data_IF_785902319502
#
_entry.id   IF_785902319502
#
_cell.length_a   1.000
_cell.length_b   1.000
_cell.length_c   1.000
_cell.angle_alpha   90.00
_cell.angle_beta   90.00
_cell.angle_gamma   90.00
#
_symmetry.space_group_name_H-M   'P 1'
#
loop_
_entity.id
_entity.type
_entity.pdbx_description
1 polymer ?
#
# COMPACT_ATOMS: atom_id res chain seq x y z
N UNK A 1 -23.43 6.48 -3.17
CA UNK A 1 -21.85 6.36 -2.76
C UNK A 1 -21.84 8.08 -1.87
N UNK A 2 -21.68 6.99 -0.87
CA UNK A 2 -21.21 7.92 0.41
C UNK A 2 -19.38 7.95 0.94
N UNK A 3 -19.35 9.28 0.19
CA UNK A 3 -17.80 9.63 0.23
C UNK A 3 -18.18 10.19 2.09
N UNK A 4 -17.45 9.56 3.00
CA UNK A 4 -17.23 10.27 4.50
C UNK A 4 -16.85 11.68 4.29
N UNK A 5 -17.35 12.40 4.74
CA UNK A 5 -16.86 13.94 4.61
C UNK A 5 -15.46 14.54 5.39
N UNK A 6 -15.48 13.05 6.18
CA UNK A 6 -14.06 13.42 7.06
C UNK A 6 -12.80 13.38 6.77
N UNK A 7 -12.59 12.45 5.44
CA UNK A 7 -11.70 11.96 4.95
C UNK A 7 -11.18 13.21 3.93
N UNK A 8 -11.80 14.29 3.69
CA UNK A 8 -11.58 16.01 3.11
C UNK A 8 -10.75 16.73 4.01
N UNK A 9 -11.04 16.83 5.34
CA UNK A 9 -10.00 17.85 5.90
C UNK A 9 -9.03 17.90 6.16
N UNK A 10 -8.11 17.37 5.38
CA UNK A 10 -6.65 17.24 5.18
C UNK A 10 -6.53 17.46 3.89
N UNK A 11 -7.35 17.19 2.88
CA UNK A 11 -7.15 17.28 1.46
C UNK A 11 -7.94 19.17 1.34
N UNK A 12 -8.72 19.48 1.78
CA UNK A 12 -9.08 20.54 1.82
C UNK A 12 -8.16 22.00 1.67
N UNK A 13 -7.42 22.00 2.50
CA UNK A 13 -6.21 23.15 2.94
C UNK A 13 -4.45 22.11 2.32
N UNK A 14 -4.96 20.80 1.77
CA UNK A 14 -3.90 20.31 0.81
C UNK A 14 -2.98 21.62 0.03
N UNK A 15 -1.47 21.70 0.45
CA UNK A 15 -0.62 21.90 -0.40
C UNK A 15 0.36 21.10 -1.02
N UNK A 16 -0.17 19.81 -1.28
CA UNK A 16 0.52 18.70 -1.95
C UNK A 16 1.73 18.34 -1.61
N UNK A 17 2.51 18.27 -0.23
CA UNK A 17 3.57 18.23 -0.16
C UNK A 17 3.54 16.67 0.05
N UNK A 18 2.84 15.78 0.23
CA UNK A 18 3.01 14.37 -0.03
C UNK A 18 3.36 13.68 -1.14
N UNK A 19 2.85 14.78 -2.17
CA UNK A 19 3.01 14.37 -3.61
C UNK A 19 4.00 14.72 -4.31
N UNK A 20 4.77 16.18 -3.66
CA UNK A 20 6.15 16.30 -3.84
C UNK A 20 7.59 15.42 -3.53
N UNK A 21 6.89 15.17 -2.06
CA UNK A 21 8.31 14.80 -1.44
C UNK A 21 8.44 13.20 -1.17
N UNK A 22 7.15 12.72 -1.32
CA UNK A 22 6.77 10.87 -0.66
C UNK A 22 7.45 10.01 -2.28
N UNK A 23 8.29 9.15 -1.81
CA UNK A 23 8.84 7.96 -3.07
C UNK A 23 7.12 7.12 -2.48
N UNK A 24 6.16 7.29 -4.05
CA UNK A 24 5.07 6.28 -3.89
C UNK A 24 5.02 4.81 -4.62
N UNK A 25 6.04 3.94 -4.08
CA UNK A 25 5.61 2.65 -4.20
C UNK A 25 4.28 2.12 -4.36
N UNK A 26 3.66 1.27 -5.53
CA UNK A 26 2.46 0.58 -5.82
C UNK A 26 2.37 -0.50 -6.05
N UNK A 27 1.31 -1.13 -5.73
CA UNK A 27 1.11 -2.57 -6.05
C UNK A 27 0.36 -2.25 -7.87
N UNK A 28 0.36 -3.85 -7.79
CA UNK A 28 0.12 -4.28 -9.35
C UNK A 28 -1.23 -3.75 -9.50
N UNK A 29 -2.23 -4.12 -8.62
CA UNK A 29 -3.72 -3.84 -8.26
C UNK A 29 -3.97 -2.16 -8.13
N UNK A 30 -3.07 -1.58 -8.12
CA UNK A 30 -2.90 0.25 -7.96
C UNK A 30 -2.65 0.19 -9.39
N UNK A 31 -2.06 -0.29 -10.34
CA UNK A 31 -1.45 0.27 -11.26
C UNK A 31 -2.79 -0.03 -11.79
N UNK A 32 -3.55 -1.31 -11.92
CA UNK A 32 -4.38 -1.72 -12.78
C UNK A 32 -5.54 -0.60 -12.85
N UNK A 33 -6.25 -0.05 -11.21
CA UNK A 33 -6.99 0.91 -11.07
C UNK A 33 -6.64 1.88 -11.68
N UNK A 34 -5.37 2.50 -11.32
CA UNK A 34 -5.30 4.08 -12.21
C UNK A 34 -5.04 4.11 -13.86
N UNK A 35 -4.68 2.59 -14.39
CA UNK A 35 -4.68 2.53 -15.94
C UNK A 35 -6.47 2.99 -16.31
N UNK A 36 -7.18 1.84 -15.87
CA UNK A 36 -8.87 1.20 -16.08
C UNK A 36 -9.52 3.26 -15.65
N UNK A 37 -9.20 3.43 -14.42
CA UNK A 37 -10.25 4.29 -13.78
C UNK A 37 -9.18 6.06 -14.64
N UNK A 38 -8.21 6.32 -14.90
CA UNK A 38 -7.58 7.42 -15.48
C UNK A 38 -7.27 7.22 -16.79
N UNK A 39 -7.90 6.33 -17.87
CA UNK A 39 -7.33 6.15 -19.20
C UNK A 39 -6.20 6.14 -19.67
N UNK A 40 -5.66 5.78 -18.78
CA UNK A 40 -3.78 5.70 -19.06
C UNK A 40 -3.20 4.58 -19.05
N UNK A 41 -2.18 4.54 -19.84
CA UNK A 41 -0.85 3.72 -20.06
C UNK A 41 -0.21 3.79 -18.88
N UNK A 42 0.52 2.56 -18.27
CA UNK A 42 1.34 2.62 -17.60
C UNK A 42 2.69 2.97 -17.51
N UNK A 43 3.12 3.45 -18.52
CA UNK A 43 4.41 4.22 -18.99
C UNK A 43 3.73 5.80 -18.80
N UNK A 44 2.63 5.86 -18.64
CA UNK A 44 2.15 7.82 -18.42
C UNK A 44 3.23 7.99 -17.07
N UNK A 45 2.74 6.98 -15.98
CA UNK A 45 2.76 7.08 -14.88
C UNK A 45 3.91 6.37 -14.12
N UNK A 46 3.77 5.81 -14.35
CA UNK A 46 5.25 4.79 -13.70
C UNK A 46 6.52 4.81 -13.96
N UNK A 47 7.46 5.32 -12.89
CA UNK A 47 8.45 4.71 -12.70
C UNK A 47 9.01 3.71 -12.19
N UNK A 48 10.33 2.98 -13.01
CA UNK A 48 10.88 2.13 -12.22
C UNK A 48 12.19 2.39 -11.74
N UNK A 49 12.12 1.64 -10.42
CA UNK A 49 13.45 2.45 -9.67
C UNK A 49 14.47 1.32 -9.15
N UNK A 50 15.61 1.33 -9.82
CA UNK A 50 16.76 0.01 -9.30
C UNK A 50 16.40 0.04 -8.01
N UNK A 51 16.67 -1.24 -7.40
CA UNK A 51 16.85 -1.17 -5.87
C UNK A 51 17.10 -2.57 -5.31
N UNK A 52 18.15 -3.38 -4.02
CA UNK A 52 18.56 -4.37 -4.29
C UNK A 52 17.72 -5.45 -3.78
N UNK A 53 16.96 -4.97 -3.12
CA UNK A 53 15.43 -5.69 -2.74
C UNK A 53 14.16 -5.73 -3.50
N UNK A 54 14.81 -5.05 -4.80
CA UNK A 54 13.35 -4.76 -5.88
C UNK A 54 12.66 -5.80 -5.88
N UNK A 55 11.21 -5.74 -6.12
CA UNK A 55 10.65 -6.68 -6.32
C UNK A 55 10.50 -6.93 -8.05
N UNK A 56 10.87 -6.85 -9.10
CA UNK A 56 10.98 -6.96 -11.30
C UNK A 56 12.56 -7.34 -11.11
N UNK A 57 12.80 -8.09 -11.54
CA UNK A 57 13.52 -8.47 -12.85
C UNK A 57 13.01 -8.35 -14.31
N UNK A 58 14.45 -7.65 -14.99
CA UNK A 58 13.77 -7.64 -16.22
C UNK A 58 15.13 -8.92 -17.34
N UNK A 59 16.04 -9.34 -16.74
CA UNK A 59 17.01 -10.46 -16.87
C UNK A 59 17.07 -11.49 -16.13
N UNK A 60 17.79 -12.58 -16.50
CA UNK A 60 18.33 -13.45 -15.42
C UNK A 60 19.09 -12.93 -14.78
N UNK A 61 19.44 -13.22 -13.09
CA UNK A 61 20.47 -12.72 -12.87
C UNK A 61 20.64 -11.05 -12.91
N UNK A 62 19.59 -10.24 -13.36
CA UNK A 62 19.88 -9.10 -13.56
C UNK A 62 19.73 -8.02 -12.08
N UNK A 63 19.72 -6.35 -11.94
CA UNK A 63 18.95 -5.90 -10.96
C UNK A 63 17.58 -6.09 -11.15
N UNK A 64 17.11 -5.91 -10.00
CA UNK A 64 16.00 -5.60 -9.22
C UNK A 64 15.14 -4.55 -9.26
N UNK A 65 14.21 -4.03 -9.29
CA UNK A 65 13.15 -2.96 -9.56
C UNK A 65 12.20 -2.97 -9.11
N UNK A 66 12.22 -1.48 -8.19
CA UNK A 66 10.48 -1.64 -7.58
C UNK A 66 9.69 -0.65 -9.05
N UNK A 67 8.22 -0.62 -8.72
CA UNK A 67 7.21 0.34 -9.56
C UNK A 67 7.16 1.41 -8.35
N UNK A 68 7.17 2.65 -8.81
CA UNK A 68 6.47 3.76 -8.52
C UNK A 68 5.92 4.72 -9.41
N UNK A 69 5.37 5.89 -8.79
CA UNK A 69 4.41 6.73 -9.61
C UNK A 69 5.75 7.48 -9.45
N UNK A 70 5.28 8.18 -11.07
CA UNK A 70 6.30 8.80 -11.50
C UNK A 70 6.53 10.61 -10.64
N UNK A 71 7.36 11.04 -11.01
CA UNK A 71 7.36 12.58 -10.65
C UNK A 71 7.86 13.20 -12.04
N UNK A 72 7.29 14.71 -12.12
CA UNK A 72 7.41 15.33 -13.10
C UNK A 72 8.85 15.63 -13.35
N UNK A 73 9.32 15.86 -14.41
CA UNK A 73 10.58 16.48 -14.49
C UNK A 73 10.72 17.83 -13.87
N UNK A 74 9.53 18.56 -14.22
CA UNK A 74 9.68 19.99 -14.35
C UNK A 74 9.59 20.64 -12.97
N UNK A 75 8.10 19.91 -12.36
CA UNK A 75 7.87 20.21 -10.97
C UNK A 75 7.94 19.47 -9.91
N UNK A 76 8.96 18.30 -10.11
CA UNK A 76 9.44 17.52 -9.19
C UNK A 76 8.09 16.48 -8.23
N UNK A 77 7.09 17.26 -8.59
CA UNK A 77 5.65 16.26 -8.00
C UNK A 77 5.25 15.12 -8.72
N UNK A 78 4.32 14.05 -8.10
CA UNK A 78 3.92 13.35 -8.73
C UNK A 78 3.06 13.84 -9.64
N UNK A 79 3.05 12.37 -11.05
CA UNK A 79 2.05 13.06 -11.97
C UNK A 79 0.93 13.20 -11.99
N UNK A 80 0.21 12.72 -10.56
CA UNK A 80 -1.02 13.11 -10.59
C UNK A 80 -1.10 14.42 -9.76
N UNK A 81 -0.65 15.23 -9.95
CA UNK A 81 -0.33 16.25 -9.11
C UNK A 81 -1.66 17.57 -9.29
N UNK A 82 -2.48 18.26 -9.08
CA UNK A 82 -2.83 18.82 -9.78
C UNK A 82 -2.78 20.15 -9.05
N UNK A 83 -2.67 21.35 -9.21
CA UNK A 83 -2.27 22.94 -8.68
C UNK A 83 -3.86 22.93 -9.25
N UNK A 84 -4.73 23.44 -7.74
CA UNK A 84 -5.86 23.86 -7.87
C UNK A 84 -6.16 25.78 -7.60
N UNK A 85 -5.32 26.20 -7.22
CA UNK A 85 -4.85 27.79 -6.52
C UNK A 85 -3.65 28.18 -6.32
N UNK A 86 -2.95 29.32 -6.00
CA UNK A 86 -1.69 29.27 -5.80
C UNK A 86 -1.74 28.72 -4.33
N UNK A 87 -0.23 28.48 -4.03
CA UNK A 87 -0.69 27.36 -2.90
C UNK A 87 -1.90 26.20 -2.35
N UNK A 88 -2.32 25.40 -3.43
CA UNK A 88 -3.25 24.74 -3.14
C UNK A 88 -2.97 23.46 -4.33
N UNK A 89 -3.05 22.42 -3.72
CA UNK A 89 -2.79 21.68 -4.77
C UNK A 89 -3.74 20.08 -3.98
N UNK A 90 -4.25 19.57 -5.39
CA UNK A 90 -5.01 18.21 -5.27
C UNK A 90 -4.25 16.85 -6.12
N UNK A 91 -4.51 15.86 -5.48
CA UNK A 91 -4.35 14.45 -6.70
C UNK A 91 -5.60 14.40 -7.37
N UNK A 92 -5.20 14.37 -8.77
CA UNK A 92 -5.89 14.18 -10.34
C UNK A 92 -6.78 13.09 -10.27
N UNK A 93 -5.93 11.88 -9.85
CA UNK A 93 -6.50 10.63 -9.00
C UNK A 93 -7.57 10.13 -8.13
N UNK A 94 -7.95 11.31 -7.30
CA UNK A 94 -8.84 11.17 -6.13
C UNK A 94 -9.14 10.10 -6.00
N UNK A 95 -10.29 9.42 -6.83
CA UNK A 95 -10.92 8.14 -6.97
C UNK A 95 -10.25 6.99 -7.20
N UNK A 96 -9.04 6.74 -7.75
CA UNK A 96 -8.51 6.13 -7.86
C UNK A 96 -6.78 5.98 -7.49
N UNK A 97 -7.14 6.60 -6.44
CA UNK A 97 -5.71 6.95 -5.96
C UNK A 97 -5.39 5.69 -5.76
N UNK A 98 -3.69 5.32 -5.16
CA UNK A 98 -3.34 4.30 -4.75
C UNK A 98 -3.53 3.79 -3.30
N UNK A 99 -3.35 2.75 -3.32
CA UNK A 99 -3.63 2.44 -1.76
C UNK A 99 -3.18 3.26 -0.72
N UNK A 100 -1.88 3.16 -0.25
CA UNK A 100 -1.08 3.81 -0.09
C UNK A 100 -1.43 5.34 0.60
N UNK A 101 -1.81 6.00 -0.87
CA UNK A 101 -2.23 7.47 -0.82
C UNK A 101 -3.58 7.44 -0.36
N UNK A 102 -4.37 6.35 -0.58
CA UNK A 102 -5.69 6.16 0.18
C UNK A 102 -5.79 6.27 1.89
N UNK A 103 -4.79 5.58 2.11
CA UNK A 103 -4.53 5.48 3.43
C UNK A 103 -4.10 6.40 4.26
N UNK A 104 -3.40 6.91 3.61
CA UNK A 104 -2.63 8.49 4.11
C UNK A 104 -3.14 9.03 5.09
N UNK A 105 -2.76 9.95 6.13
CA UNK A 105 -1.86 9.10 7.03
C UNK A 105 -2.10 7.84 7.90
N UNK A 106 -3.21 7.46 7.98
CA UNK A 106 -3.75 6.23 8.97
C UNK A 106 -2.38 5.15 8.97
N UNK A 107 -2.23 4.43 9.52
CA UNK A 107 -1.71 3.48 9.88
C UNK A 107 -2.28 2.03 10.94
N UNK A 108 -1.94 1.17 11.22
CA UNK A 108 -2.35 0.11 12.03
C UNK A 108 -1.03 -0.21 12.90
N UNK A 109 -1.14 0.34 13.97
CA UNK A 109 -0.63 -0.09 15.35
C UNK A 109 -0.94 -0.85 16.43
N UNK A 110 -0.43 -2.29 16.66
CA UNK A 110 -0.97 -3.02 17.38
C UNK A 110 -2.56 -3.47 17.54
N UNK A 111 -2.76 -4.04 15.88
CA UNK A 111 -4.63 -3.49 15.74
C UNK A 111 -5.52 -2.51 15.85
N UNK A 112 -4.60 -1.39 15.60
CA UNK A 112 -5.64 0.09 16.37
C UNK A 112 -5.24 0.64 14.87
N UNK A 113 -5.92 1.76 14.48
CA UNK A 113 -5.81 2.81 13.64
C UNK A 113 -5.00 4.12 14.81
N UNK A 114 -4.14 4.25 13.68
CA UNK A 114 -3.17 5.35 14.80
C UNK A 114 -3.02 6.54 13.09
N UNK A 115 -2.68 7.79 13.32
CA UNK A 115 -1.84 8.36 12.55
C UNK A 115 -0.20 8.40 12.57
N UNK A 116 0.21 8.35 11.38
CA UNK A 116 1.56 8.27 11.58
C UNK A 116 2.46 8.80 12.15
N UNK A 117 3.72 8.42 12.90
CA UNK A 117 4.09 9.99 13.14
C UNK A 117 5.39 10.86 12.15
N UNK A 118 5.45 11.75 12.58
CA UNK A 118 6.37 12.74 11.08
C UNK A 118 5.46 13.02 9.67
N UNK A 119 4.23 12.84 9.95
CA UNK A 119 4.05 12.87 8.29
C UNK A 119 3.57 15.00 7.82
N UNK A 120 4.02 14.84 6.71
CA UNK A 120 4.65 15.73 5.87
C UNK A 120 3.21 16.78 5.58
N UNK A 121 2.01 16.14 5.80
CA UNK A 121 0.79 16.86 5.54
C UNK A 121 0.00 16.67 6.69
N UNK A 122 -0.46 17.92 6.74
CA UNK A 122 -1.27 18.38 7.96
C UNK A 122 -0.51 19.03 9.44
N UNK A 123 -0.80 20.37 9.78
CA UNK A 123 -0.65 20.75 11.19
C UNK A 123 -1.31 19.73 12.25
N UNK A 124 -0.52 20.22 13.59
CA UNK A 124 -1.61 18.83 14.19
C UNK A 124 -3.03 18.53 14.67
N UNK A 125 -3.73 19.71 14.22
CA UNK A 125 -5.01 19.60 14.43
C UNK A 125 -5.71 19.26 12.62
N UNK A 126 -4.97 18.86 11.93
CA UNK A 126 -5.64 18.45 10.66
C UNK A 126 -6.07 17.14 10.67
N UNK A 127 -5.89 16.51 11.49
CA UNK A 127 -5.97 14.62 11.76
C UNK A 127 -7.16 14.73 12.65
N UNK A 128 -8.07 14.74 13.40
CA UNK A 128 -8.60 14.22 14.26
C UNK A 128 -9.71 13.30 14.25
N UNK A 129 -8.82 11.96 14.41
CA UNK A 129 -8.91 10.67 14.69
C UNK A 129 -10.53 10.61 14.99
N UNK A 130 -11.08 11.12 15.98
CA UNK A 130 -12.72 11.07 16.50
C UNK A 130 -13.72 11.34 15.94
N UNK A 131 -13.24 12.57 14.49
CA UNK A 131 -14.35 12.36 13.12
C UNK A 131 -13.98 11.67 11.73
N UNK A 132 -13.11 10.48 12.31
CA UNK A 132 -12.84 9.71 10.88
C UNK A 132 -13.63 8.59 11.39
N UNK A 133 -13.28 8.05 9.73
CA UNK A 133 -14.17 6.80 9.72
C UNK A 133 -12.88 5.70 10.07
N UNK A 134 -12.94 5.35 11.59
CA UNK A 134 -11.80 4.39 11.81
C UNK A 134 -12.05 3.05 11.37
N UNK A 135 -13.13 2.35 11.38
CA UNK A 135 -13.60 0.99 10.90
C UNK A 135 -13.38 1.00 9.03
N UNK A 136 -13.90 1.89 8.41
CA UNK A 136 -13.46 1.96 6.92
C UNK A 136 -11.88 2.24 6.86
N UNK A 137 -11.28 3.19 7.40
CA UNK A 137 -9.65 3.29 7.47
C UNK A 137 -9.03 1.94 7.71
N UNK A 138 -9.55 1.18 9.01
CA UNK A 138 -9.04 -0.12 9.13
C UNK A 138 -8.95 -1.09 7.75
N UNK A 139 -10.08 -1.39 7.21
CA UNK A 139 -10.68 -2.10 6.18
C UNK A 139 -9.53 -1.67 4.94
N UNK A 140 -9.20 -0.37 4.72
CA UNK A 140 -8.84 -0.12 3.23
C UNK A 140 -7.13 -0.44 3.88
N UNK A 141 -6.59 -0.87 5.40
CA UNK A 141 -5.12 -0.63 5.55
C UNK A 141 -5.12 -1.87 5.05
N UNK A 142 -6.33 -2.97 5.73
CA UNK A 142 -5.94 -4.52 5.37
C UNK A 142 -6.51 -4.88 4.36
N UNK A 143 -7.00 -4.34 3.56
CA UNK A 143 -6.95 -4.18 1.73
C UNK A 143 -5.54 -4.37 1.20
N UNK A 144 -5.19 -2.88 1.86
CA UNK A 144 -3.84 -2.92 1.02
C UNK A 144 -2.51 -3.78 1.37
N UNK A 145 -2.56 -4.28 2.60
CA UNK A 145 -1.93 -5.43 2.93
C UNK A 145 -2.21 -6.84 2.23
N UNK A 146 -2.91 -7.18 1.58
CA UNK A 146 -3.60 -8.09 0.95
C UNK A 146 -3.85 -7.70 -0.22
N UNK A 147 -3.54 -6.84 -1.37
CA UNK A 147 -2.74 -6.25 -2.00
C UNK A 147 -1.72 -6.45 -2.22
N UNK A 148 -0.69 -5.87 -1.68
CA UNK A 148 0.59 -6.21 -1.50
C UNK A 148 1.29 -7.60 -1.21
N UNK A 149 0.62 -8.27 -0.59
CA UNK A 149 0.52 -9.95 -0.82
C UNK A 149 1.09 -10.95 -1.97
N UNK A 150 -0.40 -9.87 -2.60
CA UNK A 150 -0.67 -10.46 -3.84
C UNK A 150 -0.18 -9.74 -4.98
N UNK A 151 1.03 -8.54 -4.68
CA UNK A 151 1.68 -8.15 -5.63
C UNK A 151 3.04 -9.15 -5.52
N UNK A 152 3.33 -9.14 -4.78
CA UNK A 152 4.88 -10.07 -4.44
C UNK A 152 4.61 -11.70 -4.99
N UNK A 153 3.33 -11.73 -4.95
CA UNK A 153 3.04 -13.44 -5.74
C UNK A 153 3.13 -13.26 -7.37
N UNK A 154 2.59 -12.03 -7.68
CA UNK A 154 2.82 -12.18 -9.50
C UNK A 154 3.90 -11.05 -9.41
N UNK A 155 4.65 -10.63 -9.12
CA UNK A 155 6.09 -10.35 -9.40
C UNK A 155 7.19 -11.26 -8.99
N UNK A 156 6.63 -12.79 -7.84
CA UNK A 156 7.54 -13.73 -8.35
C UNK A 156 7.56 -14.45 -9.91
N UNK A 157 5.82 -14.38 -9.70
CA UNK A 157 5.61 -15.02 -11.16
C UNK A 157 6.26 -14.32 -12.84
N UNK A 158 6.71 -12.87 -12.56
CA UNK A 158 6.74 -12.62 -13.47
C UNK A 158 8.35 -12.88 -13.63
N UNK A 159 9.40 -12.80 -12.25
CA UNK A 159 10.43 -13.09 -12.45
C UNK A 159 10.85 -14.38 -12.32
N UNK A 160 9.87 -15.23 -12.65
CA UNK A 160 10.03 -16.94 -13.03
C UNK A 160 10.47 -16.51 -14.46
N UNK A 161 9.37 -16.18 -15.50
CA UNK A 161 8.91 -16.35 -16.33
C UNK A 161 10.41 -15.12 -17.24
N UNK A 162 11.13 -14.62 -16.62
CA UNK A 162 12.63 -13.96 -17.01
C UNK A 162 13.10 -14.97 -16.67
N UNK A 163 13.66 -15.96 -15.71
CA UNK A 163 14.64 -16.58 -15.28
C UNK A 163 14.10 -17.92 -16.25
N UNK A 164 13.44 -18.11 -16.96
CA UNK A 164 13.01 -19.54 -18.27
C UNK A 164 13.11 -18.79 -19.62
N UNK A 165 13.86 -17.79 -19.81
CA UNK A 165 14.25 -17.12 -21.18
C UNK A 165 15.74 -16.38 -20.75
N UNK A 166 16.37 -16.64 -21.77
CA UNK A 166 17.63 -15.89 -21.79
C UNK A 166 17.67 -14.69 -22.83
N UNK A 167 16.58 -14.33 -23.12
CA UNK A 167 16.44 -12.63 -23.18
C UNK A 167 15.91 -11.77 -22.55
N UNK A 168 16.25 -10.08 -22.48
CA UNK A 168 15.85 -9.31 -21.62
C UNK A 168 14.31 -9.61 -22.01
N UNK A 169 13.75 -8.75 -21.02
CA UNK A 169 12.19 -8.34 -21.34
C UNK A 169 12.41 -6.94 -21.18
N UNK A 170 10.88 -6.49 -22.04
CA UNK A 170 11.50 -4.86 -21.92
C UNK A 170 9.86 -4.07 -21.03
N UNK A 171 9.85 -3.14 -20.67
CA UNK A 171 9.11 -2.22 -19.56
C UNK A 171 7.48 -2.98 -20.11
N UNK A 172 7.52 -2.83 -21.46
CA UNK A 172 6.18 -2.61 -21.86
C UNK A 172 6.07 -4.17 -21.79
N UNK A 173 6.18 -5.50 -21.93
CA UNK A 173 6.41 -6.77 -21.38
C UNK A 173 5.80 -6.94 -19.67
N UNK A 174 6.56 -6.19 -19.34
CA UNK A 174 5.57 -5.59 -17.75
C UNK A 174 4.64 -5.48 -17.37
N UNK A 175 4.40 -3.95 -18.16
CA UNK A 175 3.33 -3.34 -18.39
C UNK A 175 1.85 -4.35 -18.90
N UNK A 176 2.14 -4.99 -19.78
CA UNK A 176 1.09 -5.92 -20.20
C UNK A 176 1.00 -6.77 -19.71
N UNK A 177 1.83 -7.58 -18.45
CA UNK A 177 1.48 -8.63 -17.83
C UNK A 177 0.84 -7.72 -16.71
N UNK A 178 1.21 -6.83 -16.21
CA UNK A 178 0.38 -6.06 -15.32
C UNK A 178 -1.48 -5.68 -15.47
N UNK A 179 -1.17 -5.34 -16.74
CA UNK A 179 -2.92 -5.23 -17.10
C UNK A 179 -3.56 -6.73 -17.94
N UNK A 180 -2.91 -8.16 -17.56
CA UNK A 180 -3.46 -8.95 -18.43
C UNK A 180 -4.83 -9.55 -17.37
N UNK A 181 -5.69 -9.45 -17.78
CA UNK A 181 -7.17 -10.45 -17.09
C UNK A 181 -6.91 -11.53 -16.81
N UNK A 182 -6.73 -12.30 -15.62
CA UNK A 182 -6.02 -13.37 -15.12
C UNK A 182 -5.23 -12.97 -14.44
N UNK A 183 -4.69 -12.26 -14.39
CA UNK A 183 -3.33 -11.64 -13.17
C UNK A 183 -3.76 -11.30 -11.71
N UNK A 184 -5.21 -11.18 -11.50
CA UNK A 184 -6.01 -11.33 -10.02
C UNK A 184 -6.01 -12.81 -9.92
N UNK A 185 -5.71 -13.19 -8.72
CA UNK A 185 -6.24 -14.17 -8.22
C UNK A 185 -7.81 -14.18 -7.80
N UNK A 186 -8.60 -14.91 -8.41
CA UNK A 186 -9.43 -15.16 -7.55
C UNK A 186 -9.44 -17.11 -7.95
N UNK A 187 -8.85 -17.30 -6.56
CA UNK A 187 -8.79 -18.86 -6.46
C UNK A 187 -10.27 -19.43 -6.90
N UNK A 188 -10.60 -19.49 -7.99
CA UNK A 188 -11.98 -20.27 -8.54
C UNK A 188 -11.96 -21.52 -7.40
N UNK A 189 -10.54 -22.04 -7.40
CA UNK A 189 -10.76 -23.67 -5.97
C UNK A 189 -10.86 -23.35 -5.06
N UNK A 190 -10.73 -21.87 -4.28
CA UNK A 190 -11.48 -21.84 -2.68
C UNK A 190 -12.90 -21.41 -2.79
N UNK A 191 -13.66 -20.51 -4.24
CA UNK A 191 -15.12 -20.51 -3.94
C UNK A 191 -15.78 -21.46 -4.44
N UNK A 192 -15.56 -22.64 -4.86
CA UNK A 192 -16.11 -23.69 -5.05
C UNK A 192 -16.10 -24.81 -3.85
N UNK A 193 -14.88 -24.69 -2.86
CA UNK A 193 -14.70 -25.32 -1.89
C UNK A 193 -15.01 -24.57 -0.36
N UNK A 194 -15.49 -23.22 -0.70
CA UNK A 194 -16.22 -22.72 0.16
C UNK A 194 -17.78 -22.58 0.28
N UNK A 195 -18.29 -22.87 -1.07
CA UNK A 195 -19.91 -23.31 -1.81
C UNK A 195 -20.04 -24.42 -1.28
N UNK A 196 -18.85 -25.50 -1.08
CA UNK A 196 -19.00 -26.83 -0.86
C UNK A 196 -18.90 -27.29 0.76
N UNK A 197 -18.62 -26.39 1.28
CA UNK A 197 -18.88 -26.19 2.76
C UNK A 197 -19.63 -25.93 3.44
N UNK A 198 -20.30 -24.38 2.52
CA UNK A 198 -21.82 -24.04 3.11
C UNK A 198 -22.74 -24.98 3.17
N UNK A 199 -22.80 -26.22 1.83
CA UNK A 199 -23.70 -26.84 1.54
C UNK A 199 -23.95 -28.09 2.55
N UNK A 200 -22.69 -28.34 3.04
CA UNK A 200 -22.63 -29.33 3.91
C UNK A 200 -23.21 -29.19 5.45
N UNK A 201 -22.59 -27.87 5.51
CA UNK A 201 -22.84 -27.56 7.05
C UNK A 201 -24.87 -27.10 7.31
N UNK A 202 -25.49 -26.64 6.32
CA UNK A 202 -26.79 -26.82 5.83
C UNK A 202 -27.91 -28.30 6.22
N UNK A 203 -26.55 -29.17 5.99
CA UNK A 203 -27.41 -30.08 6.46
C UNK A 203 -27.42 -30.97 7.51
N UNK A 204 -26.24 -30.53 8.44
CA UNK A 204 -26.39 -30.86 9.91
C UNK A 204 -27.52 -30.31 10.65
N UNK A 205 -28.72 -30.99 10.71
CA UNK A 205 -29.69 -30.89 11.81
C UNK A 205 -29.54 -31.79 12.43
N UNK A 206 -29.06 -30.67 13.68
CA UNK A 206 -29.68 -31.07 15.09
C UNK A 206 -30.49 -30.80 15.63
N UNK A 207 -30.95 -32.04 16.22
CA UNK A 207 -31.93 -32.54 17.34
C UNK A 207 -32.88 -31.39 18.16
N UNK A 208 -34.23 -31.46 17.63
CA UNK A 208 -35.27 -30.69 18.84
C UNK A 208 -35.05 -31.55 19.95
N UNK A 209 -35.10 -30.68 21.50
CA UNK A 209 -34.61 -31.60 22.63
C UNK A 209 -34.90 -30.61 23.86
N UNK A 210 -35.62 -30.30 24.39
CA UNK A 210 -36.26 -29.95 25.81
C UNK A 210 -35.73 -29.97 26.99
N UNK A 211 -35.71 -29.03 27.72
CA UNK A 211 -36.31 -28.84 29.50
C UNK A 211 -34.91 -29.00 30.37
N UNK A 212 -34.96 -28.27 31.30
CA UNK A 212 -34.01 -28.32 32.35
C UNK A 212 -33.83 -27.14 33.14
N UNK A 213 -34.60 -26.81 34.11
CA UNK A 213 -34.49 -25.61 35.34
C UNK A 213 -32.72 -25.57 35.72
N UNK A 214 -32.74 -24.64 36.67
CA UNK A 214 -31.73 -24.88 37.91
C UNK A 214 -30.72 -23.20 37.77
N UNK A 215 -31.06 -22.36 38.47
CA UNK A 215 -29.88 -21.55 38.86
C UNK A 215 -29.30 -22.34 40.54
N UNK A 216 -28.36 -21.97 41.49
CA UNK A 216 -28.02 -20.90 42.16
C UNK A 216 -26.58 -20.70 42.31
N UNK A 217 -26.99 -19.44 42.76
CA UNK A 217 -25.26 -18.61 43.36
C UNK A 217 -24.51 -19.74 43.92
N UNK A 218 -23.37 -18.99 44.03
CA UNK A 218 -22.12 -18.68 44.98
C UNK A 218 -20.80 -18.58 44.38
N UNK A 219 -19.58 -17.62 44.74
CA UNK A 219 -18.71 -17.14 45.45
C UNK A 219 -17.50 -17.80 44.95
N UNK A 220 -16.21 -17.11 45.01
CA UNK A 220 -15.15 -17.78 44.89
C UNK A 220 -13.42 -17.27 44.40
N UNK A 221 -12.85 -16.05 44.95
CA UNK A 221 -11.64 -16.07 44.70
C UNK A 221 -11.03 -17.43 44.20
N UNK A 222 -10.08 -16.54 43.24
CA UNK A 222 -8.53 -17.18 43.74
C UNK A 222 -7.68 -16.67 42.14
N UNK A 223 -6.54 -15.75 42.16
CA UNK A 223 -5.97 -15.14 41.79
C UNK A 223 -4.82 -16.03 41.36
N UNK A 224 -4.03 -16.91 40.09
CA UNK A 224 -2.70 -16.98 39.56
C UNK A 224 -3.07 -17.29 38.36
N UNK A 225 -2.64 -16.35 37.40
CA UNK A 225 -0.85 -16.58 37.65
C UNK A 225 -0.15 -17.53 36.32
N UNK A 226 -0.22 -16.86 34.96
CA UNK A 226 1.06 -18.12 34.41
C UNK A 226 1.13 -17.02 32.72
N UNK A 227 2.58 -17.35 32.57
CA UNK A 227 3.02 -16.32 31.49
C UNK A 227 2.89 -16.99 29.86
N UNK A 228 2.21 -15.18 29.62
CA UNK A 228 2.33 -14.84 28.26
C UNK A 228 3.58 -15.40 26.97
N UNK A 229 4.09 -16.01 26.85
CA UNK A 229 5.00 -15.82 25.38
C UNK A 229 5.23 -15.18 24.58
N UNK A 230 5.94 -14.01 24.57
CA UNK A 230 5.93 -12.93 24.03
C UNK A 230 6.80 -13.62 22.29
N UNK A 231 6.37 -14.19 21.38
CA UNK A 231 6.58 -14.65 19.93
C UNK A 231 6.07 -13.33 19.01
N UNK A 232 6.95 -12.26 19.49
CA UNK A 232 6.83 -11.01 18.41
C UNK A 232 7.70 -11.32 17.35
N UNK A 233 7.34 -12.22 15.87
CA UNK A 233 8.07 -11.85 14.48
C UNK A 233 7.92 -10.82 13.81
N UNK A 234 8.59 -10.06 14.28
CA UNK A 234 8.51 -8.37 13.64
C UNK A 234 8.97 -8.54 12.42
N UNK A 235 8.04 -8.55 11.56
CA UNK A 235 8.67 -7.93 9.80
C UNK A 235 9.60 -6.36 9.71
N UNK A 236 9.99 -6.03 8.46
CA UNK A 236 11.29 -5.69 8.57
C UNK A 236 11.08 -4.23 8.41
N UNK A 237 11.02 -3.15 9.71
CA UNK A 237 11.26 -1.94 9.81
C UNK A 237 12.92 -1.62 8.80
N UNK A 238 12.21 -0.94 8.05
CA UNK A 238 13.23 -0.52 6.78
C UNK A 238 13.00 0.83 5.89
N UNK A 239 13.10 2.17 6.81
CA UNK A 239 13.21 3.34 6.71
C UNK A 239 14.02 3.97 7.09
N UNK A 240 15.18 4.00 6.74
CA UNK A 240 16.11 4.33 7.16
C UNK A 240 17.06 5.68 5.86
N UNK A 241 16.64 6.86 5.71
CA UNK A 241 17.04 8.03 4.87
C UNK A 241 18.39 8.40 5.59
N UNK A 242 19.68 8.80 5.72
CA UNK A 242 20.57 9.14 5.83
C UNK A 242 20.51 10.48 5.65
N UNK A 243 21.29 11.62 5.89
CA UNK A 243 21.60 13.29 5.71
C UNK A 243 23.00 12.84 4.90
N UNK A 244 22.76 13.33 3.61
CA UNK A 244 24.01 13.40 3.13
C UNK A 244 25.11 14.66 3.54
N UNK A 245 25.85 14.54 3.69
CA UNK A 245 27.26 15.75 4.18
C UNK A 245 27.19 16.13 2.96
N UNK A 246 27.54 17.81 3.42
CA UNK A 246 27.97 18.86 2.62
C UNK A 246 29.53 18.67 2.78
N UNK A 247 30.33 18.60 1.52
CA UNK A 247 31.59 18.74 1.37
C UNK A 247 31.84 19.71 0.74
N UNK A 248 33.08 20.74 1.58
CA UNK A 248 33.14 22.16 0.69
C UNK A 248 34.54 22.27 0.58
N UNK A 249 35.22 22.84 -0.18
CA UNK A 249 36.13 23.43 -0.92
C UNK A 249 37.62 22.84 -1.02
N UNK A 250 37.49 23.58 -2.50
CA UNK A 250 39.03 23.64 -2.92
C UNK A 250 39.23 23.69 -4.50
N UNK A 251 39.84 24.34 -5.47
CA UNK A 251 40.38 25.15 -4.92
C UNK A 251 41.74 25.49 -6.37
N UNK A 252 41.84 26.72 -6.99
CA UNK A 252 42.79 26.44 -8.35
C UNK A 252 42.65 25.89 -9.19
N UNK A 253 42.96 26.40 -10.80
CA UNK A 253 43.64 27.65 -10.78
C UNK A 253 43.44 28.27 -12.52
N UNK A 254 43.95 29.47 -12.42
CA UNK A 254 44.00 29.66 -14.04
C UNK A 254 44.85 29.48 -15.12
N UNK A 255 44.82 29.25 -16.11
CA UNK A 255 45.53 30.57 -17.02
C UNK A 255 45.21 31.44 -18.04
N UNK A 256 46.14 32.79 -18.30
CA UNK A 256 45.89 33.47 -19.35
C UNK A 256 46.12 33.31 -20.85
N UNK A 257 45.88 33.91 -21.20
CA UNK A 257 46.34 34.50 -22.70
C UNK A 257 45.67 33.71 -23.86
N UNK A 258 45.40 33.97 -25.08
CA UNK A 258 45.77 34.66 -25.98
C UNK A 258 44.29 36.11 -26.11
#
# INVERSE_FOLDING_TARGET
MSGSAAALAGCASCKGRCCREYTVNVTMDDVRGLATGMALHPREFLALQEKDDGDFRFRRDGPRYDIRLRHRPDTEGCVFLMEIAPGHARCGAYAHRPRVCANFPASLSRNTVAIRDNTLCGDADSWNLTAMDLPGLRANILRNRAAWTEHLRLAERWNAHVDSSHRTRSHDELYDFILEPGTIGLPEEDAEAAEAGARTASDARVPDGTDGAGAPDAGGDEVTGDAGDDGDAGGPEGAGSAPVAAGGSGGGTAPASV
#
